data_IF_702893546496
#
_entry.id   IF_702893546496
#
_cell.length_a   1.000
_cell.length_b   1.000
_cell.length_c   1.000
_cell.angle_alpha   90.00
_cell.angle_beta   90.00
_cell.angle_gamma   90.00
#
_symmetry.space_group_name_H-M   'P 1'
#
loop_
_entity.id
_entity.type
_entity.pdbx_description
1 polymer ?
#
# COMPACT_ATOMS: atom_id res chain seq x y z
N UNK A 1 47.10 -16.33 0.73
CA UNK A 1 46.62 -15.13 1.02
C UNK A 1 44.98 -15.05 0.17
N UNK A 2 45.14 -15.25 -0.96
CA UNK A 2 43.31 -14.79 -1.88
C UNK A 2 42.53 -15.90 -1.10
N UNK A 3 42.38 -17.22 -0.17
CA UNK A 3 41.70 -17.70 0.06
C UNK A 3 41.19 -17.05 1.67
N UNK A 4 42.04 -16.29 2.39
CA UNK A 4 41.54 -15.83 3.33
C UNK A 4 40.97 -14.36 3.54
N UNK A 5 41.08 -13.50 2.48
CA UNK A 5 40.73 -12.77 2.07
C UNK A 5 38.80 -12.96 1.43
N UNK A 6 38.74 -14.01 0.87
CA UNK A 6 37.52 -14.47 0.06
C UNK A 6 36.64 -14.78 1.64
N UNK A 7 37.42 -15.35 2.63
CA UNK A 7 36.67 -16.05 3.85
C UNK A 7 36.18 -14.40 4.28
N UNK A 8 37.42 -13.51 4.78
CA UNK A 8 36.58 -12.43 5.58
C UNK A 8 35.42 -11.58 4.79
N UNK A 9 35.50 -11.35 3.60
CA UNK A 9 34.62 -10.50 2.85
C UNK A 9 33.48 -11.58 3.10
N UNK A 10 33.14 -12.73 2.81
CA UNK A 10 32.01 -13.50 3.26
C UNK A 10 31.59 -13.45 4.36
N UNK A 11 32.58 -13.13 5.55
CA UNK A 11 32.16 -13.09 6.91
C UNK A 11 31.18 -11.84 7.53
N UNK A 12 31.88 -10.57 6.50
CA UNK A 12 31.37 -9.11 6.42
C UNK A 12 30.34 -9.10 5.91
N UNK A 13 29.58 -10.04 4.39
CA UNK A 13 28.60 -9.81 4.25
C UNK A 13 27.64 -10.89 5.20
N UNK A 14 27.64 -11.82 5.54
CA UNK A 14 27.02 -12.69 6.42
C UNK A 14 26.32 -11.73 7.40
N UNK A 15 27.63 -11.54 8.38
CA UNK A 15 27.36 -10.15 9.45
C UNK A 15 26.01 -9.28 8.90
N UNK A 16 26.58 -8.46 8.08
CA UNK A 16 25.35 -7.28 7.72
C UNK A 16 24.00 -8.02 7.25
N UNK A 17 23.67 -9.28 6.65
CA UNK A 17 22.40 -9.42 6.52
C UNK A 17 21.31 -9.72 7.88
N UNK A 18 21.87 -10.06 9.01
CA UNK A 18 21.93 -9.81 10.75
C UNK A 18 21.27 -8.83 10.84
N UNK A 19 21.31 -7.43 10.37
CA UNK A 19 20.72 -5.80 10.46
C UNK A 19 19.75 -5.73 9.71
N UNK A 20 19.32 -6.82 8.84
CA UNK A 20 18.25 -6.39 7.66
C UNK A 20 17.23 -6.56 8.26
N UNK A 21 16.20 -6.01 8.77
CA UNK A 21 14.73 -6.15 9.48
C UNK A 21 13.72 -5.61 8.12
N UNK A 22 13.10 -6.87 7.43
CA UNK A 22 11.89 -6.85 7.10
C UNK A 22 10.75 -6.60 7.84
N UNK A 23 10.16 -5.48 7.01
CA UNK A 23 8.56 -5.60 7.53
C UNK A 23 7.52 -5.72 6.55
N UNK A 24 7.31 -7.43 7.12
CA UNK A 24 6.62 -8.64 6.28
C UNK A 24 5.11 -7.81 6.50
N UNK A 25 4.53 -7.13 7.41
CA UNK A 25 3.65 -6.10 7.66
C UNK A 25 3.06 -4.98 6.98
N UNK A 26 3.81 -4.42 6.54
CA UNK A 26 3.87 -3.06 5.91
C UNK A 26 3.11 -3.30 4.78
N UNK A 27 3.01 -4.05 4.24
CA UNK A 27 1.83 -4.27 2.61
C UNK A 27 0.50 -4.21 3.06
N UNK A 28 -0.54 -3.40 2.43
CA UNK A 28 -2.01 -3.76 2.66
C UNK A 28 -2.26 -4.93 2.64
N UNK A 29 -3.09 -5.33 3.66
CA UNK A 29 -4.06 -6.45 3.48
C UNK A 29 -5.32 -6.32 3.19
N UNK A 30 -6.43 -6.94 2.58
CA UNK A 30 -7.45 -6.23 2.61
C UNK A 30 -8.35 -6.95 3.92
N UNK A 31 -7.82 -7.63 4.90
CA UNK A 31 -8.34 -7.09 6.42
C UNK A 31 -7.66 -6.16 7.18
N UNK A 32 -6.77 -5.12 6.48
CA UNK A 32 -6.52 -3.65 7.42
C UNK A 32 -7.41 -3.12 6.60
N UNK A 33 -8.20 -2.77 7.39
CA UNK A 33 -8.66 -0.86 7.23
C UNK A 33 -8.34 0.16 7.59
N UNK A 34 -6.83 0.28 8.59
CA UNK A 34 -5.91 1.13 8.59
C UNK A 34 -5.13 0.41 8.74
N UNK A 35 -3.72 1.39 8.34
CA UNK A 35 -2.23 1.13 8.26
C UNK A 35 -1.87 0.83 9.34
N UNK A 36 -1.14 -0.24 10.01
CA UNK A 36 -0.28 -0.74 10.86
C UNK A 36 0.73 -0.28 10.91
N UNK A 37 1.09 0.95 11.13
CA UNK A 37 2.43 1.79 11.49
C UNK A 37 2.32 1.95 12.90
N UNK A 38 3.11 1.29 13.86
CA UNK A 38 3.56 1.42 15.18
C UNK A 38 2.59 2.23 15.66
N UNK A 39 3.75 3.32 16.36
CA UNK A 39 3.12 4.57 17.21
C UNK A 39 2.32 5.54 16.41
N UNK A 40 2.05 5.60 14.97
CA UNK A 40 1.68 6.76 14.16
C UNK A 40 0.32 6.60 13.95
N UNK A 41 -0.46 7.91 14.53
CA UNK A 41 -2.16 7.62 15.13
C UNK A 41 -2.49 8.74 13.25
N UNK A 42 -3.72 8.34 13.19
CA UNK A 42 -4.52 8.70 11.75
C UNK A 42 -4.37 10.26 12.07
N UNK A 43 -4.45 11.07 11.21
CA UNK A 43 -4.23 12.14 11.27
C UNK A 43 -5.14 12.88 11.60
N UNK A 44 -5.36 14.01 12.47
CA UNK A 44 -6.25 14.68 13.03
C UNK A 44 -6.31 15.83 12.59
N UNK A 45 -5.15 16.58 11.67
CA UNK A 45 -5.49 17.90 11.04
C UNK A 45 -6.20 17.20 9.57
N UNK A 46 -6.90 18.87 8.82
CA UNK A 46 -7.64 18.66 7.60
C UNK A 46 -6.53 18.07 6.77
N UNK A 47 -6.83 16.90 6.00
CA UNK A 47 -6.00 15.77 4.84
C UNK A 47 -5.80 16.84 4.00
N UNK A 48 -4.19 16.97 3.57
CA UNK A 48 -3.73 17.43 2.54
C UNK A 48 -4.29 17.03 1.03
N UNK A 49 -4.69 16.29 0.78
CA UNK A 49 -5.25 14.70 0.19
C UNK A 49 -7.01 14.81 -0.01
N UNK A 50 -7.30 15.14 -1.54
CA UNK A 50 -8.62 15.07 -1.47
C UNK A 50 -8.93 13.65 -2.31
N UNK A 51 -9.87 12.78 -2.42
CA UNK A 51 -10.23 11.58 -3.10
C UNK A 51 -12.01 12.06 -3.59
N UNK A 52 -12.21 12.02 -4.85
CA UNK A 52 -13.24 12.74 -5.50
C UNK A 52 -13.93 10.86 -6.32
N UNK A 53 -15.31 11.21 -6.65
CA UNK A 53 -15.78 10.45 -7.43
C UNK A 53 -17.04 11.02 -8.37
N UNK A 54 -16.71 10.87 -9.24
CA UNK A 54 -18.05 11.33 -10.39
C UNK A 54 -18.07 10.09 -11.30
N UNK A 55 -19.42 10.32 -11.28
CA UNK A 55 -20.26 9.26 -11.51
C UNK A 55 -20.30 9.18 -13.22
N UNK A 56 -19.98 7.97 -13.75
CA UNK A 56 -20.04 8.27 -15.64
C UNK A 56 -21.19 6.71 -16.11
N UNK A 57 -21.33 6.44 -15.49
CA UNK A 57 -22.75 5.43 -15.83
C UNK A 57 -24.05 5.11 -14.86
N UNK A 58 -23.92 3.87 -14.40
CA UNK A 58 -25.62 3.81 -13.97
C UNK A 58 -24.44 3.30 -12.86
N UNK A 59 -23.58 2.11 -12.68
CA UNK A 59 -22.80 1.53 -12.04
C UNK A 59 -21.71 1.64 -12.05
N UNK A 60 -20.69 2.68 -12.34
CA UNK A 60 -19.30 3.37 -12.39
C UNK A 60 -18.80 4.50 -11.92
N UNK A 61 -18.44 4.38 -12.11
CA UNK A 61 -17.67 6.42 -11.50
C UNK A 61 -15.88 5.96 -11.62
N UNK A 62 -15.18 7.37 -12.05
CA UNK A 62 -14.48 7.83 -11.69
C UNK A 62 -13.56 8.33 -10.86
N UNK A 63 -12.69 7.70 -10.02
CA UNK A 63 -12.22 8.05 -8.87
C UNK A 63 -10.57 8.42 -9.16
N UNK A 64 -10.36 9.99 -8.46
CA UNK A 64 -9.23 11.17 -7.95
C UNK A 64 -9.21 10.96 -6.95
N UNK A 65 -7.57 10.91 -7.04
CA UNK A 65 -6.98 11.51 -5.45
C UNK A 65 -5.90 12.11 -6.16
N UNK A 66 -5.97 13.72 -5.41
CA UNK A 66 -5.32 14.89 -6.13
C UNK A 66 -4.71 15.29 -4.26
N UNK A 67 -3.72 16.68 -4.57
CA UNK A 67 -3.27 16.89 -3.04
C UNK A 67 -1.96 16.91 -3.46
N UNK A 68 -1.04 17.14 -2.23
CA UNK A 68 0.36 16.99 -2.26
C UNK A 68 0.93 15.66 -2.54
N UNK A 69 2.21 15.95 -2.84
CA UNK A 69 2.78 14.35 -3.47
C UNK A 69 2.72 13.62 -2.45
N UNK A 70 2.56 12.08 -2.62
CA UNK A 70 2.27 10.85 -2.05
C UNK A 70 3.28 10.19 -2.37
N UNK A 71 3.90 9.12 -1.24
CA UNK A 71 4.86 7.66 -1.74
C UNK A 71 4.60 6.58 -2.22
N UNK A 72 2.81 6.38 -2.32
CA UNK A 72 1.82 5.67 -1.89
C UNK A 72 0.32 5.62 -1.44
N UNK A 73 -0.59 5.22 -1.58
CA UNK A 73 -2.19 4.84 -1.40
C UNK A 73 -2.49 3.28 -1.60
N UNK A 74 -3.57 3.31 -0.99
CA UNK A 74 -4.47 2.19 -0.78
C UNK A 74 -6.04 2.15 -0.91
N UNK A 75 -6.45 2.32 -1.85
CA UNK A 75 -8.01 2.78 -2.04
C UNK A 75 -8.83 1.52 -2.33
N UNK A 76 -9.93 1.69 -1.59
CA UNK A 76 -11.41 0.17 -1.77
C UNK A 76 -12.63 0.88 -0.97
N UNK A 77 -13.66 0.29 -1.90
CA UNK A 77 -14.85 1.34 -2.15
C UNK A 77 -15.48 0.23 -0.54
N UNK A 78 -16.38 1.08 0.13
CA UNK A 78 -17.60 0.21 0.78
C UNK A 78 -18.93 0.69 0.99
N UNK A 79 -19.62 -0.27 1.68
CA UNK A 79 -21.04 0.44 1.75
C UNK A 79 -21.12 1.27 2.40
N UNK A 80 -21.73 2.52 2.64
CA UNK A 80 -21.98 3.45 3.92
C UNK A 80 -22.51 2.84 4.91
N UNK A 81 -22.17 2.71 6.44
CA UNK A 81 -21.77 2.11 8.04
C UNK A 81 -21.62 0.97 7.94
N UNK A 82 -20.57 -0.10 6.51
CA UNK A 82 -19.71 -0.90 6.89
C UNK A 82 -18.29 -1.17 6.47
N UNK A 83 -17.46 -1.84 7.00
CA UNK A 83 -16.44 -2.07 6.38
C UNK A 83 -16.36 -3.16 5.36
N UNK A 84 -17.12 -3.44 5.03
CA UNK A 84 -17.10 -4.40 3.79
C UNK A 84 -16.59 -3.77 2.48
N UNK A 85 -15.81 -4.15 1.86
CA UNK A 85 -15.25 -3.89 0.55
C UNK A 85 -16.46 -4.73 -0.51
N UNK A 86 -16.48 -3.32 -1.49
CA UNK A 86 -17.66 -3.75 -2.52
C UNK A 86 -16.78 -3.25 -3.96
N UNK A 87 -17.37 -3.58 -4.70
CA UNK A 87 -17.20 -3.21 -6.08
C UNK A 87 -15.51 -3.36 -6.65
N UNK A 88 -15.22 -3.26 -7.70
CA UNK A 88 -14.09 -3.22 -8.65
C UNK A 88 -13.73 -2.17 -8.98
N UNK A 89 -12.40 -1.89 -8.67
CA UNK A 89 -11.46 -0.77 -9.54
C UNK A 89 -10.27 -1.34 -10.85
N UNK A 90 -10.65 -0.70 -11.86
CA UNK A 90 -9.81 -0.86 -12.83
C UNK A 90 -8.39 -0.06 -12.57
N UNK A 91 -7.22 -1.03 -12.78
CA UNK A 91 -5.90 -0.42 -12.49
C UNK A 91 -5.81 1.04 -13.55
N UNK A 92 -4.53 1.62 -13.32
CA UNK A 92 -3.73 2.58 -14.25
C UNK A 92 -2.47 2.02 -14.51
N UNK A 93 -1.72 2.59 -15.37
CA UNK A 93 -0.24 2.64 -14.90
C UNK A 93 0.47 2.70 -14.04
N UNK A 94 -0.30 3.78 -13.22
CA UNK A 94 0.44 4.31 -11.44
C UNK A 94 -0.06 3.19 -10.26
N UNK A 95 -0.80 2.11 -10.65
CA UNK A 95 -1.78 1.27 -9.49
C UNK A 95 -1.56 -0.30 -9.90
N UNK A 96 -1.75 -1.10 -9.07
CA UNK A 96 -1.56 -2.40 -9.00
C UNK A 96 -3.00 -2.63 -8.49
N UNK A 97 -3.50 -3.72 -8.47
CA UNK A 97 -4.73 -4.36 -7.89
C UNK A 97 -4.34 -5.31 -6.43
N UNK A 98 -5.30 -5.51 -5.78
CA UNK A 98 -5.08 -6.33 -4.48
C UNK A 98 -6.78 -6.91 -4.36
N UNK A 99 -7.17 -8.17 -4.63
CA UNK A 99 -7.89 -8.92 -4.66
C UNK A 99 -8.37 -9.04 -2.88
N UNK A 100 -9.87 -9.01 -2.93
CA UNK A 100 -10.41 -8.82 -1.43
C UNK A 100 -11.83 -9.66 -1.38
N UNK A 101 -11.67 -10.57 -1.35
CA UNK A 101 -12.56 -11.87 -1.36
C UNK A 101 -13.34 -11.49 -2.77
N UNK A 102 -14.39 -10.87 -3.32
CA UNK A 102 -15.10 -10.48 -4.36
C UNK A 102 -14.48 -9.34 -4.84
N UNK A 103 -14.84 -8.14 -3.65
CA UNK A 103 -13.65 -6.85 -3.97
C UNK A 103 -12.49 -6.63 -4.70
N UNK A 104 -11.94 -5.45 -5.51
CA UNK A 104 -10.70 -5.56 -6.02
C UNK A 104 -10.30 -4.37 -5.06
N UNK A 105 -9.38 -3.99 -5.16
CA UNK A 105 -8.30 -2.29 -4.30
C UNK A 105 -7.68 -2.63 -5.00
N UNK A 106 -6.95 -1.01 -5.17
CA UNK A 106 -5.90 -0.36 -5.61
C UNK A 106 -4.64 0.55 -4.35
N UNK A 107 -3.37 -0.30 -4.93
CA UNK A 107 -2.63 0.17 -4.30
C UNK A 107 -1.60 1.07 -5.46
N UNK A 108 -0.74 2.00 -4.96
CA UNK A 108 0.41 2.34 -5.70
C UNK A 108 1.37 1.39 -6.43
N UNK A 109 1.84 1.61 -7.63
CA UNK A 109 2.85 0.81 -8.55
C UNK A 109 4.44 1.14 -7.60
N UNK A 110 5.17 0.45 -7.09
CA UNK A 110 6.36 0.18 -7.04
C UNK A 110 7.08 -0.46 -7.67
#
# INVERSE_FOLDING_TARGET
>A
MKQSIFAIILVVLLSGCMIIHGYPTGAPKCSATAPKHEDHKAQTTPSPYQITATKKGKSTASVTISGAEFKGFMLYATKPGSNDMIGTFTKNDKSKEITCGSAVSLKKKI
#
